data_IF_845074856306
#
_entry.id   IF_845074856306
#
_cell.length_a   1.000
_cell.length_b   1.000
_cell.length_c   1.000
_cell.angle_alpha   90.00
_cell.angle_beta   90.00
_cell.angle_gamma   90.00
#
_symmetry.space_group_name_H-M   'P 1'
#
loop_
_entity.id
_entity.type
_entity.pdbx_description
1 polymer ?
#
# COMPACT_ATOMS: atom_id res chain seq x y z
N UNK A 1 14.49 -52.36 -32.60
CA UNK A 1 13.93 -52.03 -32.16
C UNK A 1 14.66 -50.92 -31.43
N UNK A 2 15.83 -50.65 -30.59
CA UNK A 2 16.33 -49.93 -29.66
C UNK A 2 16.80 -48.55 -30.08
N UNK A 3 16.91 -48.36 -31.68
CA UNK A 3 17.10 -47.38 -32.39
C UNK A 3 16.13 -46.57 -32.53
N UNK A 4 14.80 -46.83 -32.90
CA UNK A 4 13.47 -46.21 -33.40
C UNK A 4 13.11 -45.39 -31.77
N UNK A 5 13.16 -46.28 -30.27
CA UNK A 5 12.89 -45.37 -29.21
C UNK A 5 13.69 -44.16 -28.92
N UNK A 6 15.23 -44.26 -29.33
CA UNK A 6 15.92 -43.57 -29.48
C UNK A 6 15.35 -42.34 -30.44
N UNK A 7 15.22 -42.14 -31.57
CA UNK A 7 14.69 -41.25 -32.35
C UNK A 7 13.66 -40.81 -31.68
N UNK A 8 12.32 -41.33 -31.25
CA UNK A 8 11.51 -41.13 -30.44
C UNK A 8 11.13 -39.77 -29.55
N UNK A 9 12.65 -40.56 -28.62
CA UNK A 9 12.37 -39.60 -27.48
C UNK A 9 13.53 -38.61 -27.66
N UNK A 10 14.45 -38.48 -29.18
CA UNK A 10 14.78 -37.21 -29.21
C UNK A 10 13.69 -36.23 -29.38
N UNK A 11 12.96 -36.75 -30.94
CA UNK A 11 11.64 -35.73 -31.20
C UNK A 11 10.71 -35.57 -30.41
N UNK A 12 10.65 -36.33 -29.01
CA UNK A 12 9.55 -35.96 -27.98
C UNK A 12 10.30 -34.37 -26.98
N UNK A 13 11.64 -34.93 -27.18
CA UNK A 13 12.59 -33.78 -26.33
C UNK A 13 12.17 -32.35 -27.22
N UNK A 14 13.11 -32.53 -28.26
CA UNK A 14 13.40 -31.61 -29.03
C UNK A 14 11.74 -30.93 -29.45
N UNK A 15 10.27 -31.67 -29.54
CA UNK A 15 8.79 -31.11 -29.64
C UNK A 15 8.58 -30.43 -28.26
N UNK A 16 8.84 -30.49 -26.87
CA UNK A 16 8.81 -29.94 -25.53
C UNK A 16 9.92 -28.48 -25.46
N UNK A 17 11.21 -28.57 -26.12
CA UNK A 17 11.85 -27.25 -26.72
C UNK A 17 11.79 -26.40 -27.30
N UNK A 18 10.70 -26.92 -28.71
CA UNK A 18 10.00 -26.05 -29.12
C UNK A 18 8.60 -25.33 -28.84
N UNK A 19 8.12 -26.33 -27.97
CA UNK A 19 7.22 -25.88 -27.40
C UNK A 19 7.49 -25.24 -26.13
N UNK A 20 8.42 -25.14 -25.47
CA UNK A 20 9.21 -24.10 -24.41
C UNK A 20 9.94 -23.24 -25.46
N UNK A 21 10.19 -23.08 -26.77
CA UNK A 21 10.31 -21.77 -26.87
C UNK A 21 9.41 -21.15 -27.45
N UNK A 22 8.39 -21.78 -27.80
CA UNK A 22 6.95 -20.69 -28.45
C UNK A 22 5.99 -20.54 -27.19
N UNK A 23 6.29 -21.19 -26.11
CA UNK A 23 5.40 -20.65 -25.06
C UNK A 23 6.07 -19.82 -24.02
N UNK A 24 7.78 -19.83 -23.81
CA UNK A 24 8.92 -18.96 -23.63
C UNK A 24 9.11 -18.23 -25.16
N UNK A 25 8.14 -17.91 -25.47
CA UNK A 25 8.08 -16.65 -26.75
C UNK A 25 8.62 -15.28 -24.68
N UNK A 26 9.69 -14.53 -24.92
CA UNK A 26 9.24 -13.57 -23.71
C UNK A 26 8.17 -12.42 -24.69
N UNK A 27 7.04 -12.51 -23.96
CA UNK A 27 6.12 -11.18 -24.48
C UNK A 27 7.41 -9.82 -24.45
N UNK A 28 8.07 -9.56 -25.43
CA UNK A 28 8.63 -8.05 -25.49
C UNK A 28 7.59 -7.90 -25.43
N UNK A 29 7.34 -7.41 -23.95
CA UNK A 29 6.60 -6.67 -23.52
C UNK A 29 7.92 -5.49 -22.17
N UNK A 30 8.52 -4.70 -23.44
CA UNK A 30 9.17 -3.46 -22.65
C UNK A 30 8.38 -3.00 -21.29
N UNK A 31 9.33 -3.19 -20.45
CA UNK A 31 8.36 -2.55 -19.03
C UNK A 31 8.83 -1.10 -19.18
N UNK A 32 8.74 -0.48 -20.34
CA UNK A 32 8.70 1.13 -20.35
C UNK A 32 7.12 1.60 -20.84
N UNK A 33 6.10 0.56 -20.08
CA UNK A 33 4.73 0.88 -19.98
C UNK A 33 4.43 1.11 -18.51
N UNK A 34 5.25 0.73 -17.35
CA UNK A 34 4.56 1.48 -16.28
C UNK A 34 4.89 2.93 -16.61
N UNK A 35 3.74 3.84 -17.24
CA UNK A 35 3.80 5.19 -17.24
C UNK A 35 4.03 5.08 -15.84
N UNK A 36 5.65 6.07 -15.76
CA UNK A 36 5.65 6.95 -14.09
C UNK A 36 4.48 8.23 -14.54
N UNK A 37 3.40 8.20 -13.80
CA UNK A 37 2.62 9.70 -13.85
C UNK A 37 4.00 10.56 -13.62
N UNK A 38 4.64 11.22 -15.00
CA UNK A 38 5.05 11.86 -15.62
C UNK A 38 5.99 12.72 -14.70
N UNK A 39 7.01 12.69 -14.44
CA UNK A 39 7.49 14.07 -13.45
C UNK A 39 7.61 14.90 -14.69
N UNK A 40 6.63 16.04 -14.30
CA UNK A 40 6.32 17.36 -15.02
C UNK A 40 7.59 18.64 -14.41
N UNK A 41 8.79 18.60 -14.91
CA UNK A 41 9.11 20.11 -14.00
C UNK A 41 8.29 20.96 -14.13
N UNK A 42 8.69 22.22 -12.89
CA UNK A 42 7.09 22.48 -12.44
C UNK A 42 7.56 23.74 -14.02
N UNK A 43 6.01 24.12 -14.36
CA UNK A 43 6.34 24.96 -15.59
C UNK A 43 6.59 26.40 -15.60
N UNK A 44 7.48 26.90 -16.67
CA UNK A 44 7.42 27.86 -16.76
C UNK A 44 6.57 28.95 -17.70
N UNK A 45 6.21 29.69 -16.82
CA UNK A 45 4.58 30.66 -17.17
C UNK A 45 4.75 31.23 -18.52
N UNK A 46 4.68 30.13 -19.10
CA UNK A 46 3.63 30.56 -20.77
C UNK A 46 1.99 30.55 -21.03
N UNK A 47 1.80 32.14 -21.58
CA UNK A 47 0.51 32.32 -21.44
C UNK A 47 -0.82 31.05 -21.48
N UNK A 48 -1.89 30.65 -21.37
CA UNK A 48 -2.55 30.45 -21.57
C UNK A 48 -3.34 31.25 -22.32
N UNK A 49 -3.77 30.79 -23.79
CA UNK A 49 -4.43 31.49 -25.14
C UNK A 49 -5.59 30.89 -24.65
N UNK A 50 -7.03 31.27 -25.03
CA UNK A 50 -8.09 30.78 -24.51
C UNK A 50 -8.87 29.66 -25.03
N UNK A 51 -9.48 28.76 -24.50
CA UNK A 51 -9.90 27.93 -25.82
C UNK A 51 -11.46 27.18 -24.65
N UNK A 52 -11.44 28.95 -23.80
CA UNK A 52 -12.33 28.62 -23.06
C UNK A 52 -14.10 28.97 -23.86
N UNK A 53 -14.20 28.73 -25.38
CA UNK A 53 -16.13 29.31 -25.76
C UNK A 53 -16.42 27.51 -26.22
N UNK A 54 -16.14 26.28 -25.97
CA UNK A 54 -16.13 24.91 -25.49
C UNK A 54 -16.75 23.82 -24.78
N UNK A 55 -16.80 24.76 -23.55
CA UNK A 55 -17.57 23.71 -22.04
C UNK A 55 -18.43 24.36 -21.89
N UNK A 56 -19.78 25.48 -22.39
CA UNK A 56 -20.71 26.21 -21.65
C UNK A 56 -21.77 25.50 -22.02
N UNK A 57 -21.56 24.04 -23.05
CA UNK A 57 -22.86 23.18 -23.41
C UNK A 57 -23.68 21.99 -22.61
N UNK A 58 -22.59 21.73 -21.66
CA UNK A 58 -22.77 20.65 -20.78
C UNK A 58 -22.84 21.20 -18.99
N UNK A 59 -23.79 21.43 -18.80
CA UNK A 59 -23.61 21.06 -17.49
C UNK A 59 -25.01 22.17 -16.88
N UNK A 60 -26.63 21.98 -17.41
CA UNK A 60 -27.72 22.64 -16.44
C UNK A 60 -27.40 22.45 -14.72
N UNK A 61 -26.71 23.44 -14.15
CA UNK A 61 -26.53 23.47 -12.49
C UNK A 61 -28.15 24.25 -12.53
N UNK A 62 -28.29 23.26 -10.92
CA UNK A 62 -29.97 23.48 -10.42
C UNK A 62 -29.20 24.51 -9.47
N UNK A 63 -30.01 25.51 -9.46
CA UNK A 63 -29.76 27.20 -8.97
C UNK A 63 -30.68 26.92 -7.84
N UNK A 64 -30.65 25.93 -6.80
CA UNK A 64 -30.80 25.84 -5.63
C UNK A 64 -29.77 24.80 -4.53
N UNK A 65 -28.67 24.98 -4.86
CA UNK A 65 -27.63 24.28 -3.84
C UNK A 65 -27.73 24.78 -2.52
N UNK A 66 -27.79 24.21 -1.46
CA UNK A 66 -27.56 24.31 -0.21
C UNK A 66 -26.40 24.64 -0.18
N UNK A 67 -25.66 25.63 0.21
CA UNK A 67 -23.90 25.96 0.27
C UNK A 67 -23.79 25.70 1.67
N UNK A 68 -24.74 25.37 2.93
CA UNK A 68 -24.33 24.92 4.16
C UNK A 68 -23.17 23.71 4.38
N UNK A 69 -22.66 23.05 3.61
CA UNK A 69 -22.26 22.39 4.35
C UNK A 69 -20.71 22.69 3.11
N UNK A 70 -19.68 23.01 3.98
CA UNK A 70 -18.57 23.45 3.18
C UNK A 70 -17.60 22.44 3.19
N UNK A 71 -18.00 21.06 3.91
CA UNK A 71 -17.18 20.24 3.78
C UNK A 71 -17.50 19.15 2.85
N UNK A 72 -18.71 19.22 2.54
CA UNK A 72 -19.47 18.28 0.88
C UNK A 72 -18.22 18.77 0.47
N UNK A 73 -18.32 19.86 -0.26
CA UNK A 73 -17.81 20.71 -1.50
C UNK A 73 -15.89 20.21 -1.53
N UNK A 74 -14.94 19.87 -2.50
CA UNK A 74 -13.86 19.53 -2.74
C UNK A 74 -13.44 20.89 -4.00
N UNK A 75 -12.29 21.81 -3.42
CA UNK A 75 -12.29 23.31 -4.18
C UNK A 75 -13.28 23.54 -4.70
N UNK A 76 -14.76 24.10 -4.46
CA UNK A 76 -15.88 24.57 -4.67
C UNK A 76 -16.43 23.82 -5.65
N UNK A 77 -16.11 22.30 -6.15
CA UNK A 77 -16.88 21.71 -6.84
C UNK A 77 -17.48 20.60 -5.92
N UNK A 78 -18.83 20.15 -6.01
CA UNK A 78 -19.06 18.60 -5.85
C UNK A 78 -18.35 17.78 -5.75
N UNK A 79 -18.00 16.85 -4.90
CA UNK A 79 -17.36 15.91 -4.77
C UNK A 79 -17.07 14.87 -5.54
N UNK A 80 -18.45 14.28 -5.86
CA UNK A 80 -18.19 12.85 -7.42
C UNK A 80 -18.14 13.77 -8.78
N UNK A 81 -18.35 15.25 -9.10
CA UNK A 81 -18.06 16.10 -10.31
C UNK A 81 -16.28 16.17 -9.82
N UNK A 82 -15.69 16.54 -8.68
CA UNK A 82 -14.09 16.85 -8.74
C UNK A 82 -13.63 15.22 -9.01
N UNK A 83 -14.35 13.94 -8.41
CA UNK A 83 -13.22 12.33 -8.07
C UNK A 83 -13.52 12.92 -10.12
N UNK A 84 -14.84 13.12 -10.97
CA UNK A 84 -14.30 12.61 -12.47
C UNK A 84 -13.47 13.85 -13.02
N UNK A 85 -13.72 15.16 -12.55
CA UNK A 85 -12.82 15.45 -13.09
C UNK A 85 -11.38 15.49 -13.31
N UNK A 86 -10.84 15.22 -11.73
CA UNK A 86 -8.98 14.30 -11.83
C UNK A 86 -9.30 12.89 -11.97
N UNK A 87 -10.46 12.05 -12.87
CA UNK A 87 -9.78 11.34 -13.54
C UNK A 87 -9.56 11.48 -15.30
N UNK A 88 -10.53 12.48 -15.39
CA UNK A 88 -10.63 13.17 -17.09
C UNK A 88 -9.42 13.88 -17.00
N UNK A 89 -9.00 14.71 -16.39
CA UNK A 89 -7.28 15.06 -16.25
C UNK A 89 -6.40 13.97 -16.69
N UNK A 90 -6.28 12.65 -15.83
CA UNK A 90 -5.58 11.78 -16.00
C UNK A 90 -5.19 10.64 -16.58
N UNK A 91 -6.65 10.48 -17.59
CA UNK A 91 -7.20 9.22 -18.73
C UNK A 91 -7.68 9.97 -19.96
N UNK A 92 -8.19 10.91 -20.06
CA UNK A 92 -8.64 11.88 -21.28
C UNK A 92 -9.35 10.69 -21.83
N UNK A 93 -10.15 9.51 -21.30
CA UNK A 93 -11.15 8.34 -21.90
C UNK A 93 -12.78 8.57 -21.37
N UNK A 94 -13.42 7.79 -22.22
CA UNK A 94 -14.51 7.54 -22.15
C UNK A 94 -15.03 6.38 -21.18
N UNK A 95 -15.44 6.84 -20.11
CA UNK A 95 -15.59 5.37 -18.72
C UNK A 95 -16.02 4.52 -19.90
N UNK A 96 -15.78 3.43 -19.34
CA UNK A 96 -15.49 1.37 -19.82
C UNK A 96 -16.56 0.94 -19.10
N UNK A 97 -17.29 0.13 -18.41
CA UNK A 97 -17.96 -1.14 -18.39
C UNK A 97 -17.09 -2.57 -17.74
N UNK A 98 -16.99 -2.73 -16.78
CA UNK A 98 -15.98 -3.59 -16.39
C UNK A 98 -16.72 -5.23 -16.41
N UNK A 99 -16.25 -5.65 -17.01
CA UNK A 99 -16.87 -7.26 -17.08
C UNK A 99 -17.27 -7.58 -15.89
N UNK A 100 -16.29 -7.71 -14.60
CA UNK A 100 -16.92 -7.83 -13.23
C UNK A 100 -16.28 -7.20 -12.44
N UNK A 101 -16.42 -6.95 -11.11
CA UNK A 101 -15.73 -6.11 -10.03
C UNK A 101 -15.82 -6.83 -8.57
N UNK A 102 -14.67 -6.97 -7.87
CA UNK A 102 -14.50 -7.64 -6.79
C UNK A 102 -14.33 -6.87 -5.99
N UNK A 103 -15.04 -6.15 -4.95
CA UNK A 103 -15.06 -5.47 -3.83
C UNK A 103 -14.14 -6.09 -2.52
N UNK A 104 -13.47 -5.17 -1.46
CA UNK A 104 -12.92 -5.78 -0.43
C UNK A 104 -13.54 -5.33 0.84
N UNK A 105 -12.98 -4.12 0.89
CA UNK A 105 -14.04 -2.90 2.21
C UNK A 105 -14.76 -1.78 1.86
N UNK A 106 -15.29 -1.60 2.72
CA UNK A 106 -16.38 -0.80 3.08
C UNK A 106 -16.67 0.38 3.86
N UNK A 107 -16.03 1.86 3.79
CA UNK A 107 -15.81 2.62 4.90
C UNK A 107 -16.99 4.17 4.37
N UNK A 108 -17.43 3.84 5.55
CA UNK A 108 -18.11 4.95 5.73
C UNK A 108 -17.50 6.59 6.48
N UNK A 109 -17.51 7.69 5.66
CA UNK A 109 -17.03 9.10 6.01
C UNK A 109 -17.88 9.90 5.89
N UNK A 110 -17.61 11.28 6.20
CA UNK A 110 -19.04 11.92 6.99
C UNK A 110 -19.81 12.51 5.69
N UNK A 111 -19.54 12.35 4.33
CA UNK A 111 -20.26 12.70 3.04
C UNK A 111 -19.90 11.71 2.35
N UNK A 112 -19.41 10.41 2.09
CA UNK A 112 -19.70 9.36 1.31
C UNK A 112 -19.13 7.85 2.17
N UNK A 113 -19.88 6.64 1.32
CA UNK A 113 -19.15 5.55 1.43
C UNK A 113 -17.96 5.04 0.38
N UNK A 114 -16.93 5.30 0.97
CA UNK A 114 -16.19 4.64 0.31
C UNK A 114 -15.44 3.03 0.21
N UNK A 115 -15.93 2.60 -0.83
CA UNK A 115 -15.46 1.22 -1.60
C UNK A 115 -14.26 1.07 -2.28
N UNK A 116 -13.44 0.09 -1.25
CA UNK A 116 -12.21 -0.80 -2.18
C UNK A 116 -12.55 -1.69 -2.54
N UNK A 117 -11.54 -2.11 -3.58
CA UNK A 117 -11.67 -3.17 -5.00
C UNK A 117 -10.37 -4.04 -4.79
N UNK A 118 -10.18 -5.22 -5.44
CA UNK A 118 -8.91 -5.91 -6.14
C UNK A 118 -9.42 -6.03 -7.47
N UNK A 119 -9.75 -5.84 -8.12
CA UNK A 119 -10.43 -5.55 -9.69
C UNK A 119 -8.86 -4.91 -10.13
N UNK A 120 -8.46 -5.56 -11.27
CA UNK A 120 -7.51 -5.41 -12.03
C UNK A 120 -7.41 -4.20 -13.14
N UNK A 121 -7.01 -2.92 -13.48
CA UNK A 121 -7.05 -2.43 -14.80
C UNK A 121 -8.66 -1.76 -14.66
N UNK A 122 -8.90 -1.36 -14.04
CA UNK A 122 -10.71 -1.14 -13.93
C UNK A 122 -10.36 0.61 -13.24
N UNK A 123 -9.15 0.97 -13.36
CA UNK A 123 -9.54 2.62 -12.83
C UNK A 123 -10.11 3.42 -14.26
N UNK A 124 -11.43 4.49 -13.83
CA UNK A 124 -11.82 4.83 -14.73
C UNK A 124 -13.45 3.79 -15.31
N UNK A 125 -13.64 2.62 -15.06
CA UNK A 125 -15.10 1.95 -15.16
C UNK A 125 -15.84 2.51 -14.68
N UNK A 126 -16.95 2.56 -15.08
CA UNK A 126 -18.38 2.40 -14.58
C UNK A 126 -18.88 1.23 -13.82
N UNK A 127 -19.50 1.30 -12.77
CA UNK A 127 -20.18 0.52 -11.85
C UNK A 127 -21.13 1.46 -11.13
N UNK A 128 -22.38 0.08 -10.07
CA UNK A 128 -23.18 1.22 -9.17
C UNK A 128 -23.14 0.77 -7.87
N UNK A 129 -22.98 1.72 -6.76
CA UNK A 129 -23.47 1.31 -5.79
C UNK A 129 -24.89 0.61 -5.37
N UNK A 130 -24.98 -0.05 -4.67
CA UNK A 130 -26.01 -0.94 -3.93
C UNK A 130 -26.22 -0.36 -2.99
N UNK A 131 -27.24 -0.14 -2.19
CA UNK A 131 -27.82 -0.28 -0.68
C UNK A 131 -28.36 -0.79 0.34
N UNK A 132 -27.53 -1.72 1.23
CA UNK A 132 -28.70 -2.40 1.90
C UNK A 132 -29.01 -1.98 3.04
N UNK A 133 -30.32 -2.09 3.63
CA UNK A 133 -30.82 -1.91 4.88
C UNK A 133 -30.41 -3.07 5.83
N UNK A 134 -30.35 -3.40 7.25
CA UNK A 134 -30.30 -4.36 8.18
C UNK A 134 -30.87 -5.52 7.62
N UNK A 135 -32.13 -5.31 6.99
CA UNK A 135 -32.95 -6.50 6.61
C UNK A 135 -32.10 -7.22 5.52
N UNK A 136 -31.51 -6.55 4.76
CA UNK A 136 -30.67 -6.75 3.51
C UNK A 136 -31.99 -6.13 1.92
N UNK A 137 -32.73 -5.38 2.40
CA UNK A 137 -33.65 -4.60 1.16
C UNK A 137 -32.90 -3.64 1.32
N UNK A 138 -33.39 -3.37 -0.55
CA UNK A 138 -32.31 -2.58 -1.40
C UNK A 138 -33.23 -1.31 -1.00
N UNK A 139 -32.41 -0.16 -0.61
CA UNK A 139 -32.58 1.15 -0.38
C UNK A 139 -32.50 2.67 -1.71
N UNK A 140 -33.31 2.66 -2.48
CA UNK A 140 -33.57 3.74 -3.61
C UNK A 140 -32.92 3.19 -4.50
N UNK A 141 -33.02 4.20 -5.38
CA UNK A 141 -32.35 3.55 -7.05
C UNK A 141 -30.47 3.76 -6.55
N UNK A 142 -30.02 2.42 -7.49
CA UNK A 142 -28.76 2.31 -7.92
C UNK A 142 -27.38 3.83 -8.04
N UNK A 143 -26.72 3.96 -7.23
CA UNK A 143 -25.57 5.37 -7.70
C UNK A 143 -25.01 4.73 -8.47
N UNK A 144 -24.97 5.60 -9.78
CA UNK A 144 -23.83 5.26 -10.83
C UNK A 144 -22.42 6.17 -10.24
N UNK A 145 -21.39 5.24 -10.10
CA UNK A 145 -19.92 5.68 -9.94
C UNK A 145 -18.89 5.25 -10.74
N UNK A 146 -17.60 5.62 -10.68
CA UNK A 146 -16.32 5.39 -11.29
C UNK A 146 -15.56 4.90 -10.26
N UNK A 147 -14.93 4.57 -10.78
CA UNK A 147 -13.61 3.51 -9.93
C UNK A 147 -12.40 4.23 -10.04
N UNK A 148 -12.28 5.10 -9.33
CA UNK A 148 -11.28 6.48 -9.33
C UNK A 148 -11.27 6.98 -7.91
N UNK A 149 -9.84 7.17 -6.65
CA UNK A 149 -8.78 6.70 -7.84
C UNK A 149 -8.82 4.77 -7.98
N UNK A 150 -7.56 4.39 -8.60
CA UNK A 150 -7.07 3.17 -8.64
C UNK A 150 -7.80 2.19 -7.65
N UNK A 151 -8.38 1.11 -7.34
CA UNK A 151 -9.54 0.45 -6.98
C UNK A 151 -9.91 0.94 -5.67
N UNK A 152 -10.75 1.89 -6.11
CA UNK A 152 -11.47 2.62 -4.52
C UNK A 152 -12.59 3.39 -5.44
N UNK A 153 -13.93 3.04 -5.26
CA UNK A 153 -14.70 3.29 -5.93
C UNK A 153 -15.67 4.63 -4.38
N UNK A 154 -16.17 5.94 -5.18
CA UNK A 154 -17.30 6.97 -3.72
C UNK A 154 -18.31 6.75 -4.35
N UNK A 155 -18.78 6.23 -3.11
CA UNK A 155 -20.54 6.48 -3.24
C UNK A 155 -20.97 7.51 -2.46
N UNK A 156 -22.06 7.61 -3.16
CA UNK A 156 -23.17 8.68 -1.76
C UNK A 156 -23.73 7.96 -0.99
N UNK A 157 -24.04 8.90 0.26
CA UNK A 157 -24.67 8.25 1.24
C UNK A 157 -26.08 8.50 1.29
N UNK A 158 -26.34 7.41 1.84
CA UNK A 158 -27.88 7.34 2.36
C UNK A 158 -28.33 6.75 3.47
N UNK A 159 -29.11 7.42 4.38
CA UNK A 159 -29.59 6.96 5.74
C UNK A 159 -30.81 5.50 5.39
N UNK A 160 -30.04 4.95 6.54
CA UNK A 160 -30.31 3.47 6.83
C UNK A 160 -29.77 2.27 6.50
N UNK A 161 -28.52 2.84 5.38
CA UNK A 161 -27.41 2.15 5.13
C UNK A 161 -26.88 1.39 5.51
N UNK A 162 -26.34 0.13 5.71
CA UNK A 162 -25.83 -0.71 7.00
C UNK A 162 -24.57 -1.82 5.92
N UNK A 163 -25.17 -2.46 4.60
CA UNK A 163 -24.50 -2.95 3.72
C UNK A 163 -24.34 -2.48 2.41
N UNK A 164 -23.28 -2.19 1.69
CA UNK A 164 -23.18 -1.71 0.48
C UNK A 164 -22.42 -2.99 -0.33
N UNK A 165 -22.54 -2.43 -1.72
CA UNK A 165 -21.85 -3.57 -2.70
C UNK A 165 -21.56 -2.92 -3.74
N UNK A 166 -20.73 -3.38 -5.37
CA UNK A 166 -20.75 -2.81 -6.39
C UNK A 166 -21.68 -3.52 -7.22
N UNK A 167 -22.11 -3.53 -8.01
CA UNK A 167 -22.44 -3.98 -9.04
C UNK A 167 -21.95 -3.54 -10.68
N UNK A 168 -21.62 -4.43 -11.63
CA UNK A 168 -21.64 -3.69 -13.26
C UNK A 168 -22.28 -2.58 -13.70
N UNK A 169 -23.92 -3.68 -13.65
CA UNK A 169 -24.72 -3.10 -14.31
C UNK A 169 -25.56 -2.58 -13.51
N UNK A 170 -27.04 -2.25 -13.06
CA UNK A 170 -27.50 -0.96 -12.48
C UNK A 170 -28.40 -2.11 -11.96
N UNK A 171 -28.64 -3.15 -12.25
CA UNK A 171 -29.73 -4.00 -11.54
C UNK A 171 -28.90 -5.41 -11.62
N UNK A 172 -27.62 -5.37 -11.69
CA UNK A 172 -26.92 -6.85 -12.03
C UNK A 172 -26.38 -7.38 -10.06
N UNK A 173 -25.82 -8.30 -10.30
CA UNK A 173 -25.60 -8.98 -9.37
C UNK A 173 -24.38 -8.20 -8.14
N UNK A 174 -23.86 -8.51 -7.13
CA UNK A 174 -23.37 -7.81 -6.01
C UNK A 174 -22.78 -8.73 -4.73
N UNK A 175 -21.96 -8.37 -4.36
CA UNK A 175 -21.92 -9.02 -3.12
C UNK A 175 -21.69 -7.62 -2.30
N UNK A 176 -22.48 -7.93 -0.63
CA UNK A 176 -23.03 -6.96 0.17
C UNK A 176 -21.54 -7.14 1.04
N UNK A 177 -21.08 -5.84 1.27
CA UNK A 177 -20.19 -5.72 2.63
C UNK A 177 -20.92 -4.29 3.19
N UNK A 178 -20.56 -5.12 4.97
CA UNK A 178 -20.79 -4.36 6.06
C UNK A 178 -19.89 -3.06 5.63
N UNK A 179 -20.39 -1.93 6.28
CA UNK A 179 -19.90 -0.85 6.58
C UNK A 179 -19.00 -0.64 7.97
N UNK A 180 -18.10 -0.22 7.50
CA UNK A 180 -16.76 0.25 8.89
C UNK A 180 -17.25 2.07 9.08
N UNK A 181 -16.93 2.63 10.18
CA UNK A 181 -17.55 3.74 10.66
C UNK A 181 -16.08 4.11 10.45
N UNK A 182 -15.92 5.27 9.30
CA UNK A 182 -14.78 6.42 9.78
C UNK A 182 -15.11 7.36 10.25
N UNK A 183 -16.23 7.96 10.37
CA UNK A 183 -16.74 9.57 11.00
C UNK A 183 -16.29 9.60 12.47
N UNK A 184 -15.08 9.05 12.60
CA UNK A 184 -14.56 9.27 14.10
C UNK A 184 -14.49 10.52 14.26
N UNK A 185 -14.58 11.51 15.51
CA UNK A 185 -14.83 12.56 15.85
C UNK A 185 -13.13 13.39 16.24
N UNK A 186 -12.37 12.17 16.67
CA UNK A 186 -11.05 11.57 16.85
C UNK A 186 -10.44 10.60 16.39
N UNK A 187 -8.99 10.88 15.69
CA UNK A 187 -7.93 9.29 15.62
C UNK A 187 -8.21 8.52 17.27
N UNK A 188 -7.80 7.30 16.70
CA UNK A 188 -7.95 5.84 18.14
C UNK A 188 -6.71 6.21 18.10
N UNK A 189 -5.74 6.43 17.03
CA UNK A 189 -4.33 6.02 17.20
C UNK A 189 -3.70 7.43 16.41
N UNK A 190 -2.32 8.10 17.01
CA UNK A 190 -1.17 8.99 16.49
C UNK A 190 -0.83 8.49 15.52
N UNK A 191 -0.24 7.06 15.75
CA UNK A 191 0.91 6.51 14.77
C UNK A 191 0.17 4.94 14.40
N UNK A 192 0.06 4.97 13.53
CA UNK A 192 0.21 3.48 12.51
C UNK A 192 0.36 3.28 11.76
N UNK A 193 0.86 2.09 11.50
CA UNK A 193 1.69 1.20 10.08
C UNK A 193 0.96 0.86 9.21
N UNK A 194 0.54 0.67 8.09
CA UNK A 194 0.64 0.29 7.03
C UNK A 194 1.40 -0.95 6.58
N UNK A 195 1.31 -1.95 6.41
CA UNK A 195 2.79 -3.08 6.60
C UNK A 195 2.18 -3.72 4.72
N UNK A 196 3.30 -3.34 3.92
CA UNK A 196 3.36 -3.92 2.51
C UNK A 196 2.54 -5.38 2.69
N UNK A 197 1.89 -5.73 1.56
CA UNK A 197 1.68 -7.25 1.61
C UNK A 197 2.29 -8.46 1.76
N UNK A 198 2.01 -9.15 2.93
CA UNK A 198 2.81 -10.73 2.94
C UNK A 198 2.42 -11.33 1.70
N UNK A 199 3.42 -11.88 1.01
CA UNK A 199 2.75 -13.10 -0.32
C UNK A 199 4.42 -14.26 -0.56
N UNK A 200 4.27 -15.34 -1.19
CA UNK A 200 5.71 -15.80 -1.60
C UNK A 200 5.85 -16.87 -0.45
N UNK A 201 6.90 -17.58 -0.44
CA UNK A 201 6.86 -19.12 0.17
C UNK A 201 8.42 -18.70 1.15
N UNK A 202 9.33 -17.42 0.92
CA UNK A 202 9.98 -17.27 2.65
C UNK A 202 9.23 -17.18 3.55
N UNK A 203 9.85 -17.86 4.39
CA UNK A 203 9.57 -17.57 5.59
C UNK A 203 9.64 -16.72 6.24
N UNK A 204 8.68 -15.93 6.97
CA UNK A 204 8.83 -14.56 7.25
C UNK A 204 8.21 -14.40 8.82
N UNK A 205 8.39 -14.92 9.54
CA UNK A 205 7.67 -15.39 11.58
C UNK A 205 8.57 -14.25 11.87
N UNK A 206 10.26 -14.26 11.77
CA UNK A 206 11.08 -13.74 12.31
C UNK A 206 11.10 -12.68 11.98
N UNK A 207 11.31 -12.09 10.42
CA UNK A 207 10.98 -10.87 10.28
C UNK A 207 9.70 -10.03 10.27
N UNK A 208 8.96 -11.16 10.88
CA UNK A 208 7.76 -9.84 11.05
C UNK A 208 7.95 -9.67 12.72
N UNK A 209 8.46 -10.53 13.38
CA UNK A 209 8.20 -10.42 15.00
C UNK A 209 9.10 -9.07 15.19
N UNK A 210 10.50 -9.05 14.48
CA UNK A 210 11.37 -8.26 14.48
C UNK A 210 10.70 -6.82 13.97
N UNK A 211 10.06 -6.92 12.57
CA UNK A 211 9.51 -5.80 12.30
C UNK A 211 8.16 -5.05 13.24
N UNK A 212 7.57 -5.48 13.91
CA UNK A 212 6.30 -5.54 14.65
C UNK A 212 7.24 -4.43 16.42
N UNK A 213 7.94 -5.56 16.63
CA UNK A 213 8.83 -5.34 17.98
C UNK A 213 9.73 -3.68 17.63
N UNK A 214 10.10 -3.66 16.41
CA UNK A 214 10.96 -2.64 16.12
C UNK A 214 9.79 -1.00 16.03
N UNK A 215 8.73 -1.31 15.30
CA UNK A 215 7.88 -0.16 15.28
C UNK A 215 7.27 0.14 16.27
N UNK A 216 6.81 -0.85 17.43
CA UNK A 216 6.42 -0.21 18.65
C UNK A 216 7.66 0.24 19.10
N UNK A 217 8.66 -0.03 19.45
CA UNK A 217 9.85 0.70 20.08
C UNK A 217 10.09 2.62 19.22
N UNK A 218 9.40 2.31 18.34
CA UNK A 218 9.05 3.79 17.18
C UNK A 218 7.85 4.34 17.92
N UNK A 219 6.76 3.88 18.80
CA UNK A 219 5.82 4.35 19.13
C UNK A 219 4.74 3.82 18.47
N UNK A 220 4.71 2.80 17.50
CA UNK A 220 3.21 2.06 16.51
C UNK A 220 2.41 1.56 17.60
N UNK A 221 1.42 2.07 17.27
CA UNK A 221 -0.16 2.05 17.75
C UNK A 221 -0.32 0.49 17.86
N UNK A 222 -0.70 0.77 16.50
CA UNK A 222 -1.39 -0.44 15.33
C UNK A 222 -0.62 -0.69 14.08
N UNK A 223 -1.13 -1.64 13.54
CA UNK A 223 -0.84 -2.25 12.41
C UNK A 223 -1.69 -2.93 11.46
N UNK A 224 -2.17 -2.37 10.20
CA UNK A 224 -2.89 -3.27 9.49
C UNK A 224 -1.73 -3.46 8.09
N UNK A 225 -2.61 -4.92 7.73
CA UNK A 225 -1.63 -5.81 7.16
C UNK A 225 -2.79 -6.71 6.65
N UNK A 226 -1.84 -6.75 5.15
CA UNK A 226 -2.81 -7.52 4.54
C UNK A 226 -1.99 -8.93 3.34
N UNK A 227 -2.80 -9.90 3.94
CA UNK A 227 -2.29 -10.93 3.66
C UNK A 227 -2.55 -11.81 1.76
N UNK A 228 -1.85 -12.28 1.18
CA UNK A 228 -2.23 -12.66 -0.12
C UNK A 228 -1.75 -14.48 0.24
N UNK A 229 -0.66 -14.47 0.33
CA UNK A 229 -0.49 -15.57 0.80
C UNK A 229 0.50 -15.83 2.29
N UNK A 230 0.45 -16.48 3.19
CA UNK A 230 1.32 -16.89 4.34
C UNK A 230 1.31 -18.46 4.92
N UNK A 231 2.73 -18.61 4.88
CA UNK A 231 2.78 -20.54 5.82
C UNK A 231 1.64 -20.50 6.45
N UNK A 232 1.48 -21.57 7.36
CA UNK A 232 0.68 -21.81 8.56
C UNK A 232 1.89 -21.26 9.90
N UNK A 233 2.83 -21.54 9.57
CA UNK A 233 3.86 -21.28 10.36
C UNK A 233 4.06 -19.78 10.47
N UNK A 234 4.10 -18.76 9.97
CA UNK A 234 3.99 -17.19 9.66
C UNK A 234 2.67 -16.98 9.93
N UNK A 235 1.65 -17.90 9.82
CA UNK A 235 0.20 -17.25 10.56
C UNK A 235 0.19 -17.44 11.82
N UNK A 236 1.24 -18.39 12.62
CA UNK A 236 1.03 -18.70 14.16
C UNK A 236 1.44 -17.27 14.70
N UNK A 237 2.42 -16.73 14.70
CA UNK A 237 2.69 -15.35 15.29
C UNK A 237 1.64 -14.16 14.73
N UNK A 238 1.50 -14.03 13.50
CA UNK A 238 0.41 -12.93 12.97
C UNK A 238 -0.67 -13.20 13.94
N UNK A 239 -1.59 -14.36 13.67
CA UNK A 239 -2.60 -14.83 14.60
C UNK A 239 -2.23 -14.35 16.01
N UNK A 240 -1.40 -14.36 16.52
CA UNK A 240 -1.01 -14.16 18.10
C UNK A 240 -0.88 -12.17 18.30
N UNK A 241 -0.34 -11.87 17.16
CA UNK A 241 -0.80 -10.05 17.22
C UNK A 241 -2.01 -9.59 16.81
N UNK A 242 -3.12 -10.18 16.14
CA UNK A 242 -4.46 -10.07 15.90
C UNK A 242 -4.69 -10.67 17.72
N UNK A 243 -4.72 -11.70 18.25
CA UNK A 243 -5.44 -11.53 18.76
C UNK A 243 -5.41 -10.85 20.00
N UNK A 244 -4.11 -9.89 20.09
CA UNK A 244 -3.87 -9.05 21.07
C UNK A 244 -4.27 -7.55 20.99
N UNK A 245 -4.79 -7.38 19.82
CA UNK A 245 -4.88 -6.33 19.00
C UNK A 245 -4.30 -5.88 18.40
N UNK A 246 -3.17 -6.00 17.76
CA UNK A 246 -1.91 -4.71 17.91
C UNK A 246 -2.34 -4.78 16.46
N UNK A 247 -2.49 -5.85 15.77
CA UNK A 247 -2.78 -5.85 14.37
C UNK A 247 -4.04 -6.58 14.12
N UNK A 248 -4.78 -5.62 12.83
CA UNK A 248 -5.85 -6.07 11.88
C UNK A 248 -5.42 -6.71 10.58
N UNK A 249 -6.15 -7.42 10.24
CA UNK A 249 -5.70 -8.09 8.51
C UNK A 249 -6.30 -7.77 8.01
N UNK A 250 -6.42 -7.58 6.54
CA UNK A 250 -7.25 -7.83 5.28
C UNK A 250 -6.79 -8.95 4.36
N UNK A 251 -7.52 -10.07 4.00
CA UNK A 251 -7.12 -10.86 3.31
C UNK A 251 -6.97 -10.70 1.94
N UNK A 252 -6.47 -10.70 0.79
CA UNK A 252 -6.09 -10.46 -0.66
C UNK A 252 -6.75 -11.92 -1.38
N UNK A 253 -7.50 -11.86 -2.06
CA UNK A 253 -7.95 -13.30 -2.83
C UNK A 253 -7.80 -13.38 -4.52
N UNK A 254 -6.97 -13.76 -4.95
CA UNK A 254 -6.68 -13.69 -6.06
C UNK A 254 -7.74 -14.07 -7.33
N UNK A 255 -8.67 -13.64 -8.26
CA UNK A 255 -9.50 -13.40 -8.84
C UNK A 255 -8.99 -13.23 -10.39
N UNK A 256 -7.85 -12.26 -10.67
CA UNK A 256 -7.51 -11.55 -11.81
C UNK A 256 -5.87 -12.16 -12.42
N UNK A 257 -5.74 -13.39 -12.21
CA UNK A 257 -4.24 -14.00 -12.30
C UNK A 257 -2.94 -13.25 -12.30
N UNK A 258 -3.33 -12.28 -11.27
CA UNK A 258 -1.68 -11.53 -11.01
C UNK A 258 -0.60 -11.92 -10.65
N UNK A 259 0.27 -11.25 -10.90
CA UNK A 259 2.10 -11.64 -9.97
C UNK A 259 1.85 -11.05 -8.80
N UNK A 260 2.03 -11.69 -7.34
CA UNK A 260 1.76 -11.25 -6.03
C UNK A 260 2.54 -9.73 -6.13
N UNK A 261 3.35 -9.17 -6.58
CA UNK A 261 4.23 -7.95 -6.29
C UNK A 261 3.00 -6.75 -6.74
N UNK A 262 1.87 -7.27 -7.69
CA UNK A 262 0.89 -6.18 -7.89
C UNK A 262 -0.20 -6.39 -6.59
N UNK A 263 0.27 -7.21 -6.10
CA UNK A 263 -0.78 -6.77 -4.77
C UNK A 263 -0.46 -5.43 -4.00
N UNK A 264 0.84 -4.90 -4.16
CA UNK A 264 1.13 -3.59 -3.32
C UNK A 264 0.36 -2.77 -3.77
N UNK A 265 -0.22 -2.40 -4.70
CA UNK A 265 -1.15 -1.15 -5.52
C UNK A 265 -2.36 -1.27 -4.56
N UNK A 266 -2.77 -2.93 -4.14
CA UNK A 266 -4.20 -2.85 -3.74
C UNK A 266 -4.12 -2.53 -2.54
N UNK A 267 -3.32 -3.25 -1.78
CA UNK A 267 -2.54 -2.74 -0.29
C UNK A 267 -2.23 -1.07 0.13
N UNK A 268 -1.54 -0.66 -1.08
CA UNK A 268 -1.77 0.97 -1.00
C UNK A 268 -2.73 1.75 -0.89
N UNK A 269 -3.92 1.49 -1.69
CA UNK A 269 -5.37 1.70 -1.58
C UNK A 269 -6.04 1.69 -1.27
N UNK A 270 -6.15 0.33 -0.56
CA UNK A 270 -7.11 -0.16 0.69
C UNK A 270 -6.39 0.59 2.30
N UNK A 271 -5.18 0.50 2.30
CA UNK A 271 -4.71 0.98 3.60
C UNK A 271 -4.51 2.11 3.69
N UNK A 272 -4.78 3.23 2.49
CA UNK A 272 -4.48 4.51 2.72
C UNK A 272 -6.50 4.53 3.38
N UNK A 273 -7.24 4.24 2.75
CA UNK A 273 -8.71 5.01 2.81
C UNK A 273 -8.94 3.59 4.33
N UNK A 274 -7.89 2.44 4.87
CA UNK A 274 -8.31 1.88 6.10
C UNK A 274 -8.40 2.48 7.49
N UNK A 275 -7.41 3.11 6.76
CA UNK A 275 -6.35 3.92 8.59
C UNK A 275 -6.97 5.40 8.21
N UNK A 276 -7.64 5.99 7.27
CA UNK A 276 -8.24 7.35 7.09
C UNK A 276 -9.19 7.69 8.12
N UNK A 277 -8.73 8.56 9.24
CA UNK A 277 -9.73 9.20 9.95
C UNK A 277 -9.21 8.21 11.71
N UNK A 278 -8.98 6.98 11.52
CA UNK A 278 -8.69 6.45 12.74
C UNK A 278 -7.09 6.47 13.08
N UNK A 279 -6.04 6.52 12.21
CA UNK A 279 -5.25 7.02 12.33
C UNK A 279 -4.49 8.28 12.36
N UNK A 280 -4.07 9.39 13.07
CA UNK A 280 -3.41 10.81 12.71
C UNK A 280 -2.08 10.64 11.75
N UNK A 281 -1.52 9.63 12.19
CA UNK A 281 -0.36 9.40 10.80
C UNK A 281 0.22 7.92 10.76
N UNK A 282 0.46 7.72 9.44
CA UNK A 282 0.69 6.43 8.59
C UNK A 282 1.66 6.35 8.25
N UNK A 283 2.26 5.20 8.54
CA UNK A 283 3.75 4.80 7.54
C UNK A 283 3.27 4.07 7.14
N UNK A 284 3.77 3.74 5.32
CA UNK A 284 3.98 2.80 4.73
C UNK A 284 4.92 2.85 4.40
N UNK A 285 5.07 1.32 4.62
CA UNK A 285 6.79 0.27 4.68
C UNK A 285 6.19 -0.78 4.44
N UNK A 286 7.48 -1.72 4.22
CA UNK A 286 7.80 -3.04 3.80
C UNK A 286 8.31 -3.88 4.98
N UNK A 287 7.81 -4.85 4.83
CA UNK A 287 8.39 -6.07 5.74
C UNK A 287 9.79 -6.24 6.55
N UNK A 288 10.49 -5.65 4.94
CA UNK A 288 12.28 -5.67 5.36
C UNK A 288 12.85 -4.64 5.63
N UNK A 289 11.57 -3.30 6.21
CA UNK A 289 11.80 -1.82 6.45
C UNK A 289 12.47 -1.93 7.54
N UNK A 290 13.14 -1.18 8.10
CA UNK A 290 13.44 -0.52 9.49
C UNK A 290 13.45 0.68 9.58
N UNK A 291 12.88 2.00 9.90
CA UNK A 291 12.92 3.52 10.05
C UNK A 291 13.05 3.57 11.49
N UNK A 292 14.04 4.40 11.51
CA UNK A 292 14.33 5.11 12.93
C UNK A 292 14.67 6.79 12.53
N UNK A 293 14.98 7.13 14.15
CA UNK A 293 15.64 8.41 14.47
C UNK A 293 16.83 8.52 14.43
N UNK A 294 17.71 8.85 13.27
CA UNK A 294 19.28 8.90 14.03
C UNK A 294 19.88 9.74 14.96
N UNK A 295 19.72 10.59 14.66
CA UNK A 295 20.66 11.77 15.64
C UNK A 295 19.05 13.04 16.44
N UNK A 296 18.03 12.32 16.33
CA UNK A 296 16.80 12.85 16.55
C UNK A 296 17.09 12.48 17.77
N UNK A 297 16.65 13.10 19.61
CA UNK A 297 16.16 12.74 20.34
C UNK A 297 14.89 12.21 20.76
N UNK A 298 14.44 10.80 20.06
CA UNK A 298 12.94 10.72 20.32
C UNK A 298 12.75 9.46 19.45
N UNK A 299 11.33 8.70 19.72
CA UNK A 299 10.96 8.12 18.95
C UNK A 299 10.28 8.85 17.50
N UNK A 300 9.58 7.84 16.08
CA UNK A 300 9.00 8.56 15.33
C UNK A 300 7.85 9.10 15.82
N UNK A 301 6.97 8.49 16.84
CA UNK A 301 6.02 8.72 17.29
C UNK A 301 6.15 10.40 17.87
N UNK A 302 7.35 10.81 18.46
CA UNK A 302 7.52 12.03 18.89
C UNK A 302 7.93 12.63 18.22
N UNK A 303 8.84 12.49 17.03
CA UNK A 303 9.06 13.42 15.44
C UNK A 303 7.79 13.78 14.94
N UNK A 304 6.54 13.03 14.86
CA UNK A 304 5.14 13.16 14.23
C UNK A 304 4.73 14.06 15.12
N UNK A 305 4.25 14.11 16.42
CA UNK A 305 4.07 15.42 17.02
C UNK A 305 4.57 16.10 16.97
N UNK A 306 5.59 16.57 16.79
CA UNK A 306 6.11 17.96 17.24
C UNK A 306 6.24 18.71 15.70
N UNK A 307 5.49 17.89 14.17
CA UNK A 307 5.32 18.90 12.89
C UNK A 307 3.88 19.61 13.19
N UNK A 308 3.38 20.43 13.69
CA UNK A 308 2.76 21.49 13.86
C UNK A 308 1.97 22.04 12.52
N UNK A 309 3.17 22.26 12.05
CA UNK A 309 2.51 22.78 10.41
C UNK A 309 1.54 21.93 9.59
N UNK A 310 0.43 22.25 9.72
CA UNK A 310 -0.81 21.64 9.31
C UNK A 310 -0.60 21.60 7.59
N UNK A 311 -0.11 22.68 6.76
CA UNK A 311 0.00 21.65 5.30
C UNK A 311 1.37 21.07 5.47
N UNK A 312 1.65 20.26 6.40
CA UNK A 312 2.73 19.08 6.02
C UNK A 312 2.03 18.07 5.65
N UNK A 313 2.05 17.43 5.00
CA UNK A 313 0.73 15.74 5.11
C UNK A 313 1.80 14.61 4.94
N UNK A 314 2.78 14.97 4.44
CA UNK A 314 4.03 13.36 4.22
C UNK A 314 5.37 13.72 4.72
N UNK A 315 6.22 12.89 5.45
CA UNK A 315 6.96 12.81 5.61
C UNK A 315 7.90 11.55 5.04
N UNK A 316 8.91 11.79 4.16
CA UNK A 316 9.67 11.05 3.21
C UNK A 316 10.75 11.01 3.91
N UNK A 317 11.07 9.60 4.39
CA UNK A 317 12.97 9.34 4.65
C UNK A 317 13.24 8.18 3.66
N UNK A 318 14.67 8.99 3.32
CA UNK A 318 15.84 8.51 2.61
C UNK A 318 15.90 6.75 3.02
N UNK A 319 16.45 5.85 2.26
CA UNK A 319 16.90 4.36 2.64
C UNK A 319 18.21 4.05 2.43
N UNK A 320 18.73 3.22 3.29
CA UNK A 320 20.38 2.45 3.17
C UNK A 320 19.48 1.04 2.86
N UNK A 321 20.09 0.80 2.04
CA UNK A 321 20.28 -0.73 1.89
C UNK A 321 21.22 -1.87 2.34
N UNK A 322 20.44 -2.76 3.39
CA UNK A 322 21.42 -3.37 3.82
C UNK A 322 21.16 -5.18 2.99
N UNK A 323 22.53 -5.75 2.82
CA UNK A 323 22.80 -6.91 1.79
C UNK A 323 22.93 -8.19 2.63
N UNK A 324 21.50 -8.94 2.02
CA UNK A 324 21.27 -9.89 3.18
C UNK A 324 21.61 -11.09 1.56
N UNK A 325 22.46 -11.99 2.52
CA UNK A 325 23.32 -13.21 1.28
C UNK A 325 21.85 -14.34 1.22
N UNK A 326 21.31 -14.76 2.36
CA UNK A 326 20.81 -15.48 3.39
C UNK A 326 19.18 -15.56 3.28
N UNK A 327 18.18 -16.57 3.16
CA UNK A 327 17.54 -16.62 3.13
C UNK A 327 16.91 -16.99 4.88
N UNK A 328 15.90 -16.55 5.13
CA UNK A 328 15.57 -16.43 6.85
C UNK A 328 15.33 -18.03 6.89
N UNK A 329 15.81 -18.24 8.50
CA UNK A 329 15.67 -19.78 8.85
C UNK A 329 13.88 -20.05 8.78
N UNK A 330 13.79 -21.34 9.05
CA UNK A 330 12.03 -21.84 8.31
C UNK A 330 11.38 -22.03 9.74
N UNK A 331 12.31 -21.94 11.19
CA UNK A 331 11.32 -22.70 12.40
C UNK A 331 12.67 -21.82 13.41
N UNK A 332 11.99 -21.16 14.60
CA UNK A 332 12.59 -21.28 15.38
C UNK A 332 12.96 -22.48 16.21
N UNK A 333 14.52 -22.03 16.84
CA UNK A 333 15.52 -22.97 17.59
C UNK A 333 15.82 -22.58 18.71
N UNK A 334 15.43 -21.59 19.41
CA UNK A 334 15.63 -21.16 20.99
C UNK A 334 16.36 -19.65 20.50
N UNK A 335 16.59 -19.46 21.50
CA UNK A 335 17.24 -17.93 21.92
C UNK A 335 18.44 -17.43 21.19
N UNK A 336 19.62 -18.71 21.17
CA UNK A 336 20.67 -18.32 20.45
C UNK A 336 20.72 -18.42 18.86
N UNK A 337 19.17 -18.59 18.16
CA UNK A 337 19.00 -18.82 16.99
C UNK A 337 18.82 -17.07 16.68
N UNK A 338 18.71 -16.63 17.71
CA UNK A 338 17.65 -15.36 17.47
C UNK A 338 18.60 -14.56 17.80
N UNK A 339 19.69 -14.05 18.16
CA UNK A 339 20.99 -13.60 18.48
C UNK A 339 21.70 -13.67 17.18
N UNK A 340 21.79 -14.63 16.70
CA UNK A 340 22.41 -14.77 14.97
C UNK A 340 21.49 -14.79 13.40
N UNK A 341 20.66 -14.27 13.39
CA UNK A 341 19.13 -14.16 12.58
C UNK A 341 18.31 -13.29 12.26
N UNK A 342 18.18 -12.49 13.42
CA UNK A 342 17.86 -11.13 13.55
C UNK A 342 18.02 -10.46 12.31
N UNK A 343 17.40 -9.82 11.75
CA UNK A 343 18.05 -9.05 10.89
C UNK A 343 19.01 -7.91 10.93
N UNK A 344 18.31 -7.23 12.10
CA UNK A 344 19.16 -6.27 12.96
C UNK A 344 20.62 -6.65 13.34
N UNK A 345 20.44 -8.23 13.91
CA UNK A 345 22.33 -8.84 14.41
C UNK A 345 23.23 -9.19 13.47
N UNK A 346 22.52 -10.11 12.20
CA UNK A 346 23.11 -10.28 11.13
C UNK A 346 23.91 -9.84 10.09
N UNK A 347 23.26 -8.89 9.22
CA UNK A 347 23.59 -8.03 8.19
C UNK A 347 23.60 -6.84 8.12
N UNK A 348 25.36 -6.07 8.53
CA UNK A 348 25.68 -4.83 8.40
C UNK A 348 26.57 -4.35 7.19
N UNK A 349 26.84 -5.03 5.86
CA UNK A 349 27.00 -4.27 4.60
C UNK A 349 26.00 -3.79 4.32
N UNK A 350 26.11 -2.53 4.33
CA UNK A 350 25.52 -1.33 3.81
C UNK A 350 25.83 -0.71 2.75
N UNK A 351 24.80 -0.13 2.02
CA UNK A 351 24.96 0.91 0.65
C UNK A 351 25.22 2.27 0.91
N UNK A 352 25.93 3.55 0.21
CA UNK A 352 25.66 4.39 0.19
C UNK A 352 24.07 4.58 0.50
N UNK A 353 23.76 5.64 1.00
CA UNK A 353 21.88 6.12 1.07
C UNK A 353 21.60 6.28 -0.11
N UNK A 354 20.30 5.99 -1.23
CA UNK A 354 19.71 6.43 -1.86
C UNK A 354 19.19 7.86 -2.36
N UNK A 355 19.58 8.16 -3.34
CA UNK A 355 19.22 9.86 -3.73
C UNK A 355 17.70 9.84 -2.93
N UNK A 356 17.20 11.58 -3.06
CA UNK A 356 15.76 11.74 -2.62
C UNK A 356 15.11 10.86 -3.88
N UNK A 357 13.84 10.35 -3.01
CA UNK A 357 13.19 9.71 -3.62
C UNK A 357 13.51 8.34 -4.20
N UNK A 358 14.55 8.21 -4.38
CA UNK A 358 15.00 6.44 -4.37
C UNK A 358 14.82 5.51 -3.59
N UNK A 359 13.22 5.28 -3.66
CA UNK A 359 12.49 3.74 -3.00
C UNK A 359 12.54 4.02 -1.50
N UNK A 360 11.90 5.24 -1.39
CA UNK A 360 12.05 6.44 -0.10
C UNK A 360 10.58 5.81 0.17
N UNK A 361 10.12 6.12 1.57
CA UNK A 361 9.19 5.77 2.64
C UNK A 361 8.75 6.91 3.20
N UNK A 362 7.44 6.40 3.78
CA UNK A 362 6.27 8.11 4.11
C UNK A 362 5.63 7.77 4.85
N UNK A 363 5.98 9.14 5.80
CA UNK A 363 4.73 9.01 6.96
C UNK A 363 4.05 9.42 6.95
N UNK A 364 2.21 9.35 6.60
CA UNK A 364 1.75 10.52 6.14
C UNK A 364 0.31 10.66 6.74
N UNK A 365 -0.79 11.98 6.85
CA UNK A 365 -1.47 12.41 7.32
C UNK A 365 -2.64 11.80 6.14
N UNK A 366 -3.50 10.25 6.16
CA UNK A 366 -4.27 9.86 5.45
C UNK A 366 -5.25 10.58 4.85
N UNK A 367 -5.76 11.12 6.05
CA UNK A 367 -7.03 12.52 5.46
C UNK A 367 -6.64 13.77 4.55
N UNK A 368 -5.32 14.11 4.17
CA UNK A 368 -4.68 14.32 3.13
C UNK A 368 -4.23 14.33 2.06
N UNK A 369 -4.12 13.26 2.05
CA UNK A 369 -3.92 12.26 0.81
C UNK A 369 -4.64 11.65 0.22
N UNK A 370 -5.05 12.18 -1.18
CA UNK A 370 -5.88 11.62 -2.39
C UNK A 370 -5.23 10.34 -2.88
N UNK A 371 -4.13 10.19 -3.74
CA UNK A 371 -3.57 8.99 -3.90
C UNK A 371 -2.17 8.86 -3.14
N UNK A 372 -1.99 7.66 -2.77
CA UNK A 372 -0.73 7.41 -1.83
C UNK A 372 0.33 6.17 -3.35
N UNK A 373 1.43 6.82 -3.82
CA UNK A 373 2.36 5.90 -4.74
C UNK A 373 3.20 4.78 -3.32
N UNK A 374 4.23 4.12 -4.05
CA UNK A 374 4.54 3.34 -2.91
C UNK A 374 5.79 3.81 -2.32
N UNK A 375 6.42 4.84 -2.88
CA UNK A 375 7.48 5.87 -2.63
C UNK A 375 7.25 7.36 -1.99
N UNK A 376 5.74 7.55 -2.38
CA UNK A 376 5.57 9.18 -2.69
C UNK A 376 4.02 9.37 -2.54
N UNK A 377 3.53 10.66 -1.96
CA UNK A 377 2.55 11.24 -2.51
C UNK A 377 2.02 11.34 -3.56
N UNK A 378 0.80 10.56 -4.69
CA UNK A 378 0.98 11.18 -5.99
C UNK A 378 0.16 12.57 -6.15
N UNK A 379 -0.80 12.80 -5.11
CA UNK A 379 -2.23 13.94 -4.96
C UNK A 379 -2.59 14.18 -3.31
N UNK A 380 -2.09 14.82 -3.04
CA UNK A 380 -2.99 15.39 -2.04
C UNK A 380 -4.60 15.83 -2.27
N UNK A 381 -5.48 15.76 -1.25
CA UNK A 381 -6.69 16.71 -1.43
C UNK A 381 -6.31 18.08 -1.82
N UNK A 382 -7.23 19.32 -2.07
CA UNK A 382 -6.67 20.93 -1.87
C UNK A 382 -6.89 21.03 -0.26
N UNK A 383 -6.35 21.68 -0.19
CA UNK A 383 -6.41 22.34 1.76
C UNK A 383 -7.69 23.07 1.71
N UNK A 384 -8.73 22.98 2.94
CA UNK A 384 -9.32 24.37 3.19
C UNK A 384 -9.30 25.27 2.65
N UNK A 385 -8.12 26.09 3.69
CA UNK A 385 -7.83 27.53 3.63
C UNK A 385 -6.91 27.76 2.18
N UNK A 386 -6.91 26.93 1.31
CA UNK A 386 -6.19 27.49 -0.37
C UNK A 386 -5.00 27.17 0.27
N UNK A 387 -4.16 26.89 0.68
CA UNK A 387 -2.61 26.27 0.64
C UNK A 387 -2.73 25.11 0.44
N UNK A 388 -1.32 24.76 0.17
CA UNK A 388 -0.93 23.62 -0.64
C UNK A 388 -0.45 22.21 0.78
N UNK A 389 -1.01 20.86 0.37
CA UNK A 389 -0.47 19.96 1.52
C UNK A 389 0.70 19.73 1.13
N UNK A 390 2.07 19.70 1.57
CA UNK A 390 3.23 18.96 0.91
C UNK A 390 3.63 17.87 1.71
N UNK A 391 4.77 17.26 1.08
CA UNK A 391 5.24 16.21 1.30
C UNK A 391 6.77 16.91 1.58
N UNK A 392 7.25 16.68 3.14
CA UNK A 392 8.70 16.74 3.58
C UNK A 392 9.79 16.22 3.80
N UNK A 393 10.87 16.03 3.34
CA UNK A 393 12.37 15.07 3.47
C UNK A 393 13.06 15.38 4.58
N UNK A 394 12.77 13.85 5.66
CA UNK A 394 13.67 13.80 6.36
C UNK A 394 15.40 13.74 5.90
N UNK A 395 16.35 14.43 6.60
CA UNK A 395 17.59 14.34 6.02
C UNK A 395 18.06 12.66 7.24
N UNK A 396 19.17 12.14 6.18
CA UNK A 396 19.67 10.97 6.97
C UNK A 396 20.20 10.58 8.23
N UNK A 397 20.65 12.14 8.72
CA UNK A 397 21.46 12.67 10.08
C UNK A 397 20.32 12.46 11.09
N UNK A 398 18.66 13.25 10.65
CA UNK A 398 17.95 12.74 11.42
C UNK A 398 17.03 11.42 11.51
N UNK A 399 16.70 11.05 10.23
CA UNK A 399 16.09 9.55 10.71
C UNK A 399 16.34 9.32 9.20
N UNK A 400 16.23 7.24 9.03
CA UNK A 400 17.16 6.82 7.50
C UNK A 400 16.08 5.64 7.79
N UNK A 401 15.65 4.84 6.84
CA UNK A 401 14.91 3.34 6.70
C UNK A 401 16.97 2.27 6.07
N UNK A 402 16.57 1.23 7.14
CA UNK A 402 17.09 0.77 6.33
C UNK A 402 16.15 -0.75 6.19
N UNK A 403 17.02 -0.88 4.72
CA UNK A 403 16.38 -2.25 3.98
C UNK A 403 16.68 -3.80 4.15
N UNK A 404 16.68 -3.87 4.59
CA UNK A 404 17.52 -5.69 4.08
C UNK A 404 17.03 -6.33 3.38
N UNK A 405 17.39 -6.48 2.42
CA UNK A 405 17.01 -7.02 0.85
C UNK A 405 18.08 -8.04 0.32
N UNK A 406 17.53 -8.95 0.14
CA UNK A 406 18.06 -10.56 -0.05
C UNK A 406 18.41 -10.17 -1.96
N UNK A 407 20.06 -10.63 -2.07
CA UNK A 407 20.34 -10.25 -3.03
C UNK A 407 19.99 -11.84 -4.21
N UNK A 408 19.32 -12.77 -3.46
CA UNK A 408 18.94 -13.87 -5.10
C UNK A 408 17.55 -13.54 -4.70
N UNK A 409 16.50 -13.36 -3.73
CA UNK A 409 14.78 -13.26 -4.07
C UNK A 409 15.02 -12.32 -5.74
N UNK A 410 13.92 -12.92 -6.04
CA UNK A 410 13.68 -11.84 -7.23
C UNK A 410 14.57 -11.63 -8.82
N UNK A 411 15.52 -11.81 -8.35
CA UNK A 411 16.91 -11.51 -8.97
C UNK A 411 17.33 -10.43 -8.44
N UNK A 412 17.25 -9.57 -7.28
CA UNK A 412 17.26 -8.73 -6.79
C UNK A 412 18.81 -7.37 -6.75
N UNK A 413 19.71 -8.84 -6.75
CA UNK A 413 21.03 -8.92 -6.45
C UNK A 413 21.93 -8.20 -8.30
N UNK A 414 20.88 -9.12 -9.14
CA UNK A 414 21.21 -9.07 -10.44
C UNK A 414 20.78 -7.92 -11.26
N UNK A 415 19.70 -7.59 -11.02
CA UNK A 415 18.60 -6.18 -11.41
C UNK A 415 19.24 -5.01 -11.00
N UNK A 416 19.63 -4.74 -9.74
CA UNK A 416 19.55 -3.07 -8.66
C UNK A 416 21.04 -3.26 -8.55
N UNK A 417 21.53 -4.40 -7.77
CA UNK A 417 22.93 -3.86 -7.16
C UNK A 417 23.90 -2.97 -7.73
N UNK A 418 24.09 -3.03 -8.93
CA UNK A 418 24.94 -2.39 -9.40
C UNK A 418 24.68 -0.80 -9.84
N UNK A 419 23.30 -0.49 -9.75
CA UNK A 419 22.47 0.31 -9.01
C UNK A 419 22.89 1.40 -7.97
N UNK A 420 22.50 0.53 -7.25
CA UNK A 420 23.02 0.79 -5.85
C UNK A 420 24.06 0.79 -4.65
N UNK A 421 24.78 0.54 -5.80
CA UNK A 421 27.01 0.63 -5.62
C UNK A 421 27.04 1.86 -6.10
N UNK A 422 25.84 2.66 -6.61
CA UNK A 422 26.40 4.24 -7.22
C UNK A 422 26.02 5.24 -6.17
N UNK A 423 25.39 4.98 -5.16
CA UNK A 423 25.25 5.82 -3.80
C UNK A 423 26.69 6.03 -3.20
N UNK A 424 27.21 4.74 -3.45
CA UNK A 424 28.17 4.96 -2.11
C UNK A 424 29.01 3.24 -2.22
N UNK A 425 30.25 3.80 -1.70
CA UNK A 425 30.81 2.19 -1.50
C UNK A 425 30.31 1.41 -0.23
N UNK A 426 30.38 0.30 -0.36
CA UNK A 426 29.65 -0.74 0.85
C UNK A 426 30.07 0.21 2.38
N UNK A 427 29.84 -0.07 3.27
CA UNK A 427 30.34 0.39 4.73
C UNK A 427 29.40 -0.53 5.60
N UNK A 428 30.21 -0.95 7.02
CA UNK A 428 29.53 -1.88 7.49
C UNK A 428 28.79 -0.79 8.55
N UNK A 429 27.45 -0.59 9.12
CA UNK A 429 26.39 0.20 9.98
C UNK A 429 25.94 -0.72 10.70
N UNK A 430 25.68 -0.34 11.68
CA UNK A 430 24.63 -1.29 12.97
C UNK A 430 23.33 -0.42 12.87
N UNK A 431 22.22 -1.62 13.55
CA UNK A 431 21.33 -1.06 13.73
C UNK A 431 20.98 0.13 15.17
N UNK A 432 20.42 0.73 15.49
CA UNK A 432 21.39 1.97 16.89
C UNK A 432 21.02 0.83 17.95
N UNK A 433 22.32 0.97 18.79
CA UNK A 433 22.50 -0.12 20.11
C UNK A 433 21.63 0.56 21.02
N UNK A 434 21.16 1.40 20.75
CA UNK A 434 19.97 2.45 22.36
C UNK A 434 18.81 1.59 22.27
N UNK A 435 18.36 1.14 20.78
CA UNK A 435 16.97 -0.15 20.81
C UNK A 435 17.67 -1.27 20.63
N UNK A 436 18.62 -1.75 20.60
CA UNK A 436 19.29 -3.34 19.74
C UNK A 436 18.90 -4.18 20.87
N UNK A 437 19.46 -3.44 21.91
CA UNK A 437 18.86 -4.93 23.20
C UNK A 437 17.40 -4.94 23.68
N UNK A 438 17.11 -3.59 23.61
CA UNK A 438 15.67 -3.98 24.06
C UNK A 438 14.80 -4.80 22.75
N UNK A 439 15.16 -3.99 21.21
CA UNK A 439 14.18 -5.49 20.53
C UNK A 439 14.37 -6.87 20.21
N UNK A 440 15.56 -7.11 20.60
CA UNK A 440 16.38 -8.41 20.89
C UNK A 440 15.36 -9.14 21.95
N UNK A 441 15.27 -8.23 23.25
CA UNK A 441 14.36 -8.98 24.36
C UNK A 441 12.90 -9.31 23.95
N UNK A 442 12.73 -8.70 23.40
CA UNK A 442 10.79 -8.25 22.59
C UNK A 442 10.89 -9.01 21.82
N UNK A 443 11.63 -9.73 21.01
CA UNK A 443 11.53 -10.35 19.97
C UNK A 443 11.69 -12.13 20.71
N UNK A 444 12.64 -12.06 21.20
CA UNK A 444 12.60 -13.14 21.93
C UNK A 444 11.77 -13.69 22.97
N UNK A 445 11.35 -12.50 23.43
CA UNK A 445 10.01 -13.27 24.17
C UNK A 445 8.77 -13.32 23.07
N UNK A 446 8.41 -12.86 22.49
CA UNK A 446 7.56 -13.36 21.40
C UNK A 446 7.69 -14.78 20.34
N UNK A 447 9.07 -14.73 20.43
CA UNK A 447 9.05 -16.04 19.47
C UNK A 447 9.14 -16.94 20.43
N UNK A 448 9.68 -17.15 21.55
CA UNK A 448 9.11 -18.14 22.63
C UNK A 448 8.35 -18.38 22.96
N UNK A 449 6.86 -17.30 23.40
CA UNK A 449 5.74 -17.33 23.31
C UNK A 449 5.27 -18.19 22.62
N UNK A 450 5.09 -17.90 21.26
CA UNK A 450 4.21 -18.57 19.87
C UNK A 450 4.92 -19.97 19.81
N UNK A 451 6.43 -20.29 19.69
CA UNK A 451 7.17 -21.46 18.83
C UNK A 451 7.51 -22.25 20.23
N UNK A 452 8.09 -22.22 21.78
CA UNK A 452 8.62 -22.72 22.25
C UNK A 452 7.16 -23.61 23.06
N UNK A 453 6.39 -24.57 22.57
CA UNK A 453 5.72 -25.08 23.32
C UNK A 453 5.73 -26.99 22.55
N UNK A 454 5.94 -27.30 24.26
CA UNK A 454 6.45 -28.43 23.80
C UNK A 454 5.06 -29.46 23.25
N UNK A 455 3.81 -29.16 22.58
CA UNK A 455 2.45 -29.58 21.68
C UNK A 455 2.66 -29.00 20.45
N UNK A 456 3.73 -28.58 19.86
CA UNK A 456 4.47 -28.37 18.69
C UNK A 456 5.29 -29.24 18.27
#
# INVERSE_FOLDING_TARGET
MQRIYQFILIIILLLLLVFDIFTNKPELFPSSRISPCYTESSPTSGKLESNAEKSEKLINVPSTLDLSNKSYFIDGFDRFDWYQFQLFRKTNDRPKTASNISTLYAYEFEHEITVTTTSWKRMGHRVYCRYLDDNNIEIGIPFESLTYPEYIVSCKKRDGTKKIGLSVEKNGDFFPLPIIDRMLKKPKYELSMCVASIYGDEPKWLMFIEMIEHFKLQGVQHFYLHIHHASEYDMRVINDYVRTGEVEVHYLIERDMRADNHWHMVNLADCLIWSRGETKWTIFADLDERIYMTNYTGTILDYVQVVKNESIASIQFRQQWIMKTELMPPKYEGDRQLDKWMPTHRWHSSSGIGPPGHTAKCIVDTSKVFIMFIHYVTQFFPATNGSNYVQIRVDPEEGLVRHYRDLSLGDWGRKWLNSTLKFGALRDTDYPSAFLGKLTENVKRRAKYVYDNYYD
#
